data_IF_565582918595
#
_entry.id   IF_565582918595
#
_cell.length_a   1.000
_cell.length_b   1.000
_cell.length_c   1.000
_cell.angle_alpha   90.00
_cell.angle_beta   90.00
_cell.angle_gamma   90.00
#
_symmetry.space_group_name_H-M   'P 1'
#
loop_
_entity.id
_entity.type
_entity.pdbx_description
1 polymer ?
#
# COMPACT_ATOMS: atom_id res chain seq x y z
N UNK A 1 14.60 -5.78 14.58
CA UNK A 1 13.71 -5.61 13.53
C UNK A 1 14.46 -4.86 11.97
N UNK A 2 14.93 -3.73 12.31
CA UNK A 2 15.75 -2.68 11.33
C UNK A 2 17.00 -3.87 11.01
N UNK A 3 18.01 -4.06 11.88
CA UNK A 3 19.01 -5.32 10.92
C UNK A 3 19.19 -6.29 10.07
N UNK A 4 17.91 -6.72 10.38
CA UNK A 4 17.12 -7.97 9.14
C UNK A 4 16.44 -7.20 8.20
N UNK A 5 15.86 -6.44 8.34
CA UNK A 5 15.80 -5.30 6.71
C UNK A 5 16.81 -5.01 6.11
N UNK A 6 17.46 -4.72 6.72
CA UNK A 6 18.66 -3.96 6.39
C UNK A 6 19.81 -4.91 5.69
N UNK A 7 19.69 -5.93 6.56
CA UNK A 7 20.65 -7.28 5.86
C UNK A 7 21.03 -7.99 4.58
N UNK A 8 21.81 -7.62 3.83
CA UNK A 8 22.13 -8.06 2.54
C UNK A 8 21.81 -9.27 1.79
N UNK A 9 21.13 -10.66 2.86
CA UNK A 9 20.82 -11.62 2.71
C UNK A 9 19.81 -11.79 3.05
N UNK A 10 18.95 -10.44 3.41
CA UNK A 10 17.28 -10.66 3.45
C UNK A 10 16.85 -10.71 1.96
N UNK A 11 15.81 -11.67 1.66
CA UNK A 11 15.54 -11.49 0.32
C UNK A 11 14.34 -11.18 0.74
N UNK A 12 13.44 -10.52 0.09
CA UNK A 12 11.85 -9.67 -0.18
C UNK A 12 10.74 -11.07 -1.27
N UNK A 13 9.59 -10.82 -1.34
CA UNK A 13 9.11 -10.54 0.11
C UNK A 13 9.34 -11.30 1.07
N UNK A 14 9.31 -10.45 2.12
CA UNK A 14 9.36 -11.48 3.67
C UNK A 14 8.38 -10.12 4.76
N UNK A 15 8.23 -10.94 5.57
CA UNK A 15 6.79 -10.29 6.56
C UNK A 15 7.32 -10.24 8.04
N UNK A 16 6.82 -9.30 8.96
CA UNK A 16 6.96 -9.45 10.48
C UNK A 16 6.08 -9.95 10.96
N UNK A 17 5.55 -10.94 11.64
CA UNK A 17 4.58 -11.67 11.91
C UNK A 17 4.97 -11.65 13.45
N UNK A 18 3.85 -10.59 14.12
CA UNK A 18 3.45 -9.98 15.08
C UNK A 18 2.35 -10.89 16.04
N UNK A 19 2.65 -11.31 17.15
CA UNK A 19 1.22 -11.77 18.25
C UNK A 19 1.18 -10.55 19.67
N UNK A 20 0.15 -11.15 19.95
CA UNK A 20 -0.17 -10.36 21.41
C UNK A 20 -1.60 -10.93 22.00
N UNK A 21 -1.19 -11.40 22.93
CA UNK A 21 -2.00 -12.31 24.18
C UNK A 21 -2.83 -11.85 24.77
N UNK A 22 -3.81 -11.42 24.85
CA UNK A 22 -4.57 -10.31 25.26
C UNK A 22 -5.15 -10.85 27.24
N UNK A 23 -3.95 -11.21 27.81
CA UNK A 23 -4.16 -12.07 29.14
C UNK A 23 -4.84 -11.31 30.04
N UNK A 24 -4.52 -9.85 30.46
CA UNK A 24 -5.05 -8.87 30.83
C UNK A 24 -6.74 -8.49 30.44
N UNK A 25 -6.93 -8.96 29.74
CA UNK A 25 -8.23 -8.73 28.81
C UNK A 25 -8.64 -6.85 29.13
N UNK A 26 -7.76 -6.50 28.50
CA UNK A 26 -7.80 -5.12 27.96
C UNK A 26 -8.29 -4.75 26.78
N UNK A 27 -8.83 -5.87 25.79
CA UNK A 27 -9.34 -5.31 24.62
C UNK A 27 -11.04 -6.14 24.61
N UNK A 28 -11.00 -7.50 24.68
CA UNK A 28 -12.00 -8.18 25.71
C UNK A 28 -12.41 -8.53 26.57
N UNK A 29 -13.82 -9.39 27.31
CA UNK A 29 -13.81 -9.95 28.42
C UNK A 29 -13.13 -10.92 28.33
N UNK A 30 -12.65 -12.00 27.64
CA UNK A 30 -12.15 -13.11 27.18
C UNK A 30 -10.68 -12.66 26.89
N UNK A 31 -9.89 -13.75 27.26
CA UNK A 31 -8.35 -13.97 26.77
C UNK A 31 -8.28 -14.34 25.33
N UNK A 32 -8.15 -13.15 24.41
CA UNK A 32 -7.78 -13.90 22.97
C UNK A 32 -6.39 -13.64 22.26
N UNK A 33 -5.82 -14.17 21.44
CA UNK A 33 -4.89 -14.11 20.45
C UNK A 33 -4.94 -13.03 19.68
N UNK A 34 -4.07 -12.03 19.42
CA UNK A 34 -4.30 -11.37 17.85
C UNK A 34 -3.05 -11.29 17.35
N UNK A 35 -3.26 -11.57 15.93
CA UNK A 35 -2.11 -11.53 15.04
C UNK A 35 -1.73 -10.81 13.59
N UNK A 36 -0.94 -10.08 13.87
CA UNK A 36 -0.48 -9.13 12.42
C UNK A 36 0.48 -9.61 11.61
N UNK A 37 0.61 -9.14 10.38
CA UNK A 37 1.58 -9.23 9.45
C UNK A 37 1.90 -7.77 8.83
N UNK A 38 3.47 -7.98 8.82
CA UNK A 38 3.95 -6.54 8.56
C UNK A 38 4.69 -7.28 6.86
N UNK A 39 3.78 -7.10 5.93
CA UNK A 39 4.87 -7.36 4.46
C UNK A 39 5.52 -6.45 4.47
N UNK A 40 7.13 -6.88 3.34
CA UNK A 40 7.41 -6.22 2.83
C UNK A 40 7.99 -6.65 1.13
N UNK A 41 7.84 -5.57 0.78
CA UNK A 41 8.45 -6.39 -0.91
C UNK A 41 9.43 -5.09 -1.69
N UNK A 42 10.32 -5.39 -1.90
CA UNK A 42 11.15 -4.07 -2.77
C UNK A 42 10.29 -2.22 -3.45
N UNK A 43 9.08 -2.51 -3.64
CA UNK A 43 8.37 -1.60 -3.42
C UNK A 43 8.54 -0.44 -2.25
N UNK A 44 8.15 -1.28 -1.59
CA UNK A 44 7.56 -0.86 0.34
C UNK A 44 8.48 0.23 0.34
N UNK A 45 7.79 1.73 0.68
CA UNK A 45 8.55 2.74 1.02
C UNK A 45 9.69 2.73 2.45
N UNK A 46 9.20 2.08 3.03
CA UNK A 46 9.61 2.17 4.38
C UNK A 46 10.94 1.25 4.43
N UNK A 47 10.67 0.36 3.73
CA UNK A 47 12.08 -0.96 3.54
C UNK A 47 13.07 -0.03 2.76
N UNK A 48 12.42 0.86 1.47
CA UNK A 48 13.61 1.66 0.69
C UNK A 48 14.39 2.81 1.41
N UNK A 49 13.13 3.25 2.83
CA UNK A 49 14.16 4.35 3.66
C UNK A 49 14.93 3.85 4.22
N UNK A 50 14.75 2.33 5.05
CA UNK A 50 15.58 1.44 5.73
C UNK A 50 16.96 1.43 5.44
N UNK A 51 17.07 1.03 3.97
CA UNK A 51 18.04 0.62 2.85
C UNK A 51 19.02 1.76 2.50
N UNK A 52 18.45 2.81 2.56
CA UNK A 52 18.96 3.98 2.03
C UNK A 52 19.53 4.48 3.45
N UNK A 53 18.86 4.63 4.79
CA UNK A 53 19.36 5.03 6.28
C UNK A 53 20.44 4.35 6.44
N UNK A 54 20.35 2.78 5.93
CA UNK A 54 21.89 2.41 5.94
C UNK A 54 22.93 2.28 5.37
N UNK A 55 22.51 2.39 4.33
CA UNK A 55 23.83 2.60 2.91
C UNK A 55 24.77 3.83 3.69
N UNK A 56 23.72 5.14 3.84
CA UNK A 56 24.27 6.53 4.60
C UNK A 56 24.97 6.40 5.81
N UNK A 57 24.81 5.47 6.48
CA UNK A 57 25.33 5.36 7.88
C UNK A 57 23.95 6.48 8.74
N UNK A 58 23.16 6.53 8.17
CA UNK A 58 21.47 7.42 9.15
C UNK A 58 21.26 6.67 10.24
N UNK A 59 20.74 6.99 11.20
CA UNK A 59 20.74 5.90 12.23
C UNK A 59 18.62 5.93 11.93
N UNK A 60 18.10 4.82 11.92
CA UNK A 60 16.87 4.80 11.52
C UNK A 60 15.78 4.28 12.77
N UNK A 61 14.59 4.59 12.93
CA UNK A 61 13.46 4.23 14.11
C UNK A 61 12.73 3.96 13.58
N UNK A 62 11.50 2.84 14.36
CA UNK A 62 10.33 2.69 14.13
C UNK A 62 9.69 3.80 15.13
N UNK A 63 8.52 4.20 14.45
CA UNK A 63 7.87 5.35 15.82
C UNK A 63 6.74 5.41 15.73
N UNK A 64 5.90 4.61 14.70
CA UNK A 64 4.34 4.14 15.33
C UNK A 64 3.85 3.65 16.56
N UNK A 65 2.72 3.44 16.77
CA UNK A 65 2.40 2.84 18.02
C UNK A 65 2.59 1.25 17.84
N UNK A 66 2.76 0.70 18.84
CA UNK A 66 2.97 -0.72 18.91
C UNK A 66 1.19 -1.60 18.38
N UNK A 67 1.04 -2.32 18.02
CA UNK A 67 0.17 -3.11 17.72
C UNK A 67 -1.07 -3.64 18.89
N UNK A 68 -0.26 -3.64 20.02
CA UNK A 68 -1.07 -4.18 20.79
C UNK A 68 -2.11 -2.83 21.44
N UNK A 69 -0.85 -1.65 21.61
CA UNK A 69 -1.52 -0.32 22.17
C UNK A 69 -2.72 0.24 20.84
N UNK A 70 -2.19 0.21 19.61
CA UNK A 70 -3.49 0.31 18.79
C UNK A 70 -4.14 -0.61 18.88
N UNK A 71 -4.34 -1.43 19.53
CA UNK A 71 -5.79 -2.78 19.40
C UNK A 71 -6.30 -2.08 20.69
N UNK A 72 -5.80 -1.80 22.22
CA UNK A 72 -6.29 -1.66 23.28
C UNK A 72 -6.61 0.17 23.59
N UNK A 73 -6.26 0.83 22.36
CA UNK A 73 -7.04 1.96 21.93
C UNK A 73 -8.14 2.21 21.27
N UNK A 74 -8.19 1.45 20.23
CA UNK A 74 -9.13 1.34 19.20
C UNK A 74 -10.55 0.32 20.07
N UNK A 75 -10.16 -0.85 21.23
CA UNK A 75 -11.04 -1.41 21.78
C UNK A 75 -11.99 -0.31 22.58
N UNK A 76 -10.81 0.69 23.63
CA UNK A 76 -11.56 1.65 24.67
C UNK A 76 -12.50 2.54 23.65
N UNK A 77 -12.08 3.21 22.64
CA UNK A 77 -12.68 4.10 21.91
C UNK A 77 -13.88 3.47 20.66
N UNK A 78 -14.33 2.20 20.89
CA UNK A 78 -15.00 1.57 20.34
C UNK A 78 -16.67 2.30 20.64
N UNK A 79 -16.96 2.76 21.17
CA UNK A 79 -18.26 3.47 21.43
C UNK A 79 -18.06 4.86 20.53
N UNK A 80 -17.01 5.41 20.43
CA UNK A 80 -17.04 7.29 19.77
C UNK A 80 -17.67 7.06 18.26
N UNK A 81 -17.30 5.99 17.73
CA UNK A 81 -17.85 5.31 16.00
C UNK A 81 -18.85 6.26 15.72
N UNK A 82 -18.98 6.82 15.08
CA UNK A 82 -20.05 7.65 14.19
C UNK A 82 -21.30 6.19 12.97
N UNK A 83 -20.03 5.87 12.26
CA UNK A 83 -20.03 4.75 11.41
C UNK A 83 -20.23 3.12 12.33
N UNK A 84 -20.91 2.52 12.12
CA UNK A 84 -21.07 0.70 12.28
C UNK A 84 -20.04 0.24 11.42
N UNK A 85 -19.59 0.57 10.46
CA UNK A 85 -18.89 -0.12 9.32
C UNK A 85 -17.17 -0.77 10.06
N UNK A 86 -16.97 -1.84 9.91
CA UNK A 86 -15.91 -2.64 10.44
C UNK A 86 -14.82 -2.74 9.27
N UNK A 87 -14.29 -1.53 9.46
CA UNK A 87 -12.96 -1.42 9.10
C UNK A 87 -11.73 -1.51 9.94
N UNK A 88 -10.62 -2.34 9.38
CA UNK A 88 -9.49 -2.68 9.85
C UNK A 88 -8.96 -1.43 9.81
N UNK A 89 -7.70 -1.36 10.73
CA UNK A 89 -6.54 0.03 10.82
C UNK A 89 -5.70 -0.14 9.78
N UNK A 90 -5.65 -1.27 9.17
CA UNK A 90 -4.68 -1.80 7.99
C UNK A 90 -5.49 -1.33 7.16
N UNK A 91 -6.97 -0.81 6.67
CA UNK A 91 -7.44 -0.81 5.55
C UNK A 91 -7.96 0.60 5.20
N UNK A 92 -7.40 0.43 3.61
CA UNK A 92 -6.99 2.10 2.85
C UNK A 92 -8.84 2.37 2.31
N UNK A 93 -9.60 1.50 3.03
CA UNK A 93 -11.31 1.57 2.63
C UNK A 93 -11.27 3.22 2.68
N UNK A 94 -10.78 3.94 3.98
CA UNK A 94 -11.25 5.40 3.46
C UNK A 94 -11.08 6.09 2.88
N UNK A 95 -9.80 6.14 2.20
CA UNK A 95 -8.71 6.65 0.86
C UNK A 95 -9.84 6.31 0.01
N UNK A 96 -10.05 4.88 -0.26
CA UNK A 96 -10.53 4.42 -1.55
C UNK A 96 -12.35 4.81 -1.40
N UNK A 97 -13.15 4.97 -0.83
CA UNK A 97 -14.52 5.14 -0.34
C UNK A 97 -15.36 6.61 0.03
N UNK A 98 -13.94 7.20 0.01
CA UNK A 98 -14.39 8.61 0.80
C UNK A 98 -15.43 9.64 -0.48
N UNK A 99 -16.74 10.23 0.16
CA UNK A 99 -17.12 10.83 -1.11
C UNK A 99 -16.59 12.05 -1.99
N UNK A 100 -15.31 11.90 -1.73
CA UNK A 100 -14.11 13.26 -2.10
C UNK A 100 -13.72 11.83 -3.76
N UNK A 101 -13.17 11.03 -3.13
CA UNK A 101 -13.03 9.91 -3.69
C UNK A 101 -13.69 9.65 -4.88
N UNK A 102 -15.39 9.17 -4.58
CA UNK A 102 -16.37 8.83 -5.61
C UNK A 102 -16.18 10.01 -6.69
N UNK A 103 -16.26 11.49 -6.52
CA UNK A 103 -16.78 12.34 -6.81
C UNK A 103 -15.71 12.95 -7.46
N UNK A 104 -14.44 12.55 -7.59
CA UNK A 104 -12.76 12.76 -8.25
C UNK A 104 -12.96 11.68 -9.58
N UNK A 105 -13.47 10.03 -9.27
CA UNK A 105 -13.51 9.24 -9.91
C UNK A 105 -14.91 10.18 -11.12
N UNK A 106 -16.15 10.61 -10.88
CA UNK A 106 -16.73 10.86 -11.45
C UNK A 106 -16.55 12.11 -12.57
N UNK A 107 -16.03 12.84 -11.51
CA UNK A 107 -14.84 14.05 -12.72
C UNK A 107 -14.58 14.08 -13.39
N UNK A 108 -13.28 12.71 -13.33
CA UNK A 108 -12.13 12.22 -14.18
C UNK A 108 -12.27 11.48 -14.72
N UNK A 109 -13.86 11.04 -15.35
CA UNK A 109 -14.64 9.95 -15.75
C UNK A 109 -13.87 8.16 -15.88
N UNK A 110 -13.29 7.95 -14.15
CA UNK A 110 -12.64 6.73 -14.09
C UNK A 110 -13.73 5.56 -13.56
N UNK A 111 -13.15 4.42 -13.69
CA UNK A 111 -14.39 3.35 -13.08
C UNK A 111 -14.21 3.19 -11.92
N UNK A 112 -13.30 3.28 -11.02
CA UNK A 112 -12.38 3.24 -9.69
C UNK A 112 -11.40 3.91 -9.14
N UNK A 113 -11.16 4.08 -8.33
CA UNK A 113 -10.07 4.70 -7.19
C UNK A 113 -8.47 4.49 -7.96
N UNK A 114 -8.83 3.16 -7.87
CA UNK A 114 -7.21 2.44 -7.76
C UNK A 114 -6.95 2.72 -9.69
N UNK A 115 -7.83 3.31 -10.87
CA UNK A 115 -7.58 3.55 -12.20
C UNK A 115 -7.21 4.83 -11.45
N UNK A 116 -7.78 5.90 -11.10
CA UNK A 116 -7.68 6.68 -10.67
C UNK A 116 -5.95 7.20 -10.08
N UNK A 117 -5.84 6.34 -9.17
CA UNK A 117 -4.49 6.56 -8.39
C UNK A 117 -3.32 5.96 -9.36
N UNK A 118 -3.83 4.71 -10.42
CA UNK A 118 -2.27 4.50 -11.60
C UNK A 118 -2.14 6.04 -12.50
N UNK A 119 -3.39 6.36 -12.49
CA UNK A 119 -2.95 7.32 -13.77
C UNK A 119 -2.39 8.73 -12.69
N UNK A 120 -3.03 8.75 -11.91
CA UNK A 120 -2.41 10.49 -11.88
C UNK A 120 -1.03 10.14 -10.51
N UNK A 121 -0.97 9.09 -9.43
CA UNK A 121 0.01 8.91 -8.49
C UNK A 121 1.09 7.99 -9.11
N UNK A 122 1.22 7.25 -9.25
CA UNK A 122 1.68 6.18 -10.50
C UNK A 122 2.59 6.61 -11.72
N UNK A 123 1.96 6.21 -12.66
CA UNK A 123 2.18 7.00 -13.54
C UNK A 123 2.72 8.34 -14.19
N UNK A 124 1.79 9.51 -13.92
CA UNK A 124 1.97 10.20 -13.79
C UNK A 124 3.24 10.78 -12.57
N UNK A 125 3.47 10.71 -11.58
CA UNK A 125 3.94 10.66 -10.29
C UNK A 125 5.13 10.15 -10.82
N UNK A 126 5.67 9.04 -11.53
CA UNK A 126 6.82 9.55 -11.88
C UNK A 126 7.39 10.21 -12.99
N UNK A 127 6.72 11.28 -13.70
CA UNK A 127 7.03 12.41 -14.47
C UNK A 127 7.43 13.84 -13.52
N UNK A 128 6.70 13.63 -12.80
CA UNK A 128 6.36 14.68 -11.54
C UNK A 128 7.92 14.58 -10.58
N UNK A 129 8.56 16.19 -10.52
CA UNK A 129 9.36 16.46 -9.36
C UNK A 129 8.85 15.59 -7.93
N UNK A 130 10.00 15.81 -7.28
CA UNK A 130 9.71 15.01 -6.30
C UNK A 130 9.14 15.81 -5.13
N UNK A 131 8.91 17.49 -5.24
CA UNK A 131 8.57 17.94 -4.34
C UNK A 131 7.04 18.37 -5.03
N UNK A 132 6.72 18.24 -6.12
CA UNK A 132 5.10 18.23 -6.71
C UNK A 132 4.90 17.27 -6.40
N UNK A 133 5.37 15.59 -6.22
CA UNK A 133 4.51 14.47 -5.86
C UNK A 133 4.34 14.85 -4.73
N UNK A 134 5.08 15.09 -3.31
CA UNK A 134 5.15 15.28 -2.19
C UNK A 134 3.93 16.15 -2.41
N UNK A 135 3.78 17.60 -2.88
CA UNK A 135 2.79 17.85 -2.89
C UNK A 135 1.61 17.67 -3.26
N UNK A 136 1.27 16.82 -4.05
CA UNK A 136 0.21 16.17 -4.84
C UNK A 136 -0.23 15.43 -3.99
N UNK A 137 0.43 14.50 -3.46
CA UNK A 137 0.13 13.60 -2.35
C UNK A 137 -0.24 14.19 -0.90
N UNK A 138 0.21 15.06 -0.51
CA UNK A 138 0.20 15.67 0.70
C UNK A 138 -1.23 16.22 0.84
N UNK A 139 -1.54 16.74 -0.16
CA UNK A 139 -2.80 17.82 -0.73
C UNK A 139 -3.71 16.69 -0.79
N UNK A 140 -3.44 15.69 -1.11
CA UNK A 140 -4.44 14.45 -1.48
C UNK A 140 -5.14 14.04 -0.44
N UNK A 141 -3.62 13.73 1.07
CA UNK A 141 -3.98 13.12 1.98
C UNK A 141 -4.91 14.19 3.16
N UNK A 142 -4.70 15.51 2.85
CA UNK A 142 -5.30 16.86 3.61
C UNK A 142 -6.73 16.53 3.45
N UNK A 143 -7.58 16.58 2.01
CA UNK A 143 -8.41 16.53 1.73
C UNK A 143 -9.33 15.23 1.98
N UNK A 144 -8.35 14.02 2.14
CA UNK A 144 -8.87 12.73 2.60
C UNK A 144 -9.62 12.58 4.29
N UNK A 145 -8.54 13.30 4.92
CA UNK A 145 -9.00 12.91 6.42
C UNK A 145 -9.61 14.24 6.83
N UNK A 146 -9.59 15.65 5.94
CA UNK A 146 -10.91 15.91 6.25
C UNK A 146 -12.15 16.18 6.28
N UNK A 147 -12.53 15.19 5.37
CA UNK A 147 -13.67 14.28 5.33
C UNK A 147 -13.75 13.44 6.91
N UNK A 148 -13.12 13.22 7.61
CA UNK A 148 -13.22 12.74 8.45
C UNK A 148 -13.94 13.56 9.76
N UNK A 149 -14.37 12.51 10.79
CA UNK A 149 -14.66 13.35 12.26
C UNK A 149 -12.93 13.26 13.13
N UNK A 150 -13.54 13.78 14.18
CA UNK A 150 -12.36 13.44 15.12
C UNK A 150 -13.09 12.10 16.18
N UNK A 151 -13.72 12.06 16.62
CA UNK A 151 -14.60 10.90 16.55
C UNK A 151 -14.16 9.74 15.98
N UNK A 152 -14.54 9.66 14.89
CA UNK A 152 -14.13 8.46 14.45
C UNK A 152 -12.77 7.83 13.81
N UNK A 153 -11.24 9.28 13.72
CA UNK A 153 -9.81 9.06 14.09
C UNK A 153 -9.56 9.31 15.72
N UNK A 154 -10.49 9.25 16.35
CA UNK A 154 -10.11 8.67 17.68
C UNK A 154 -10.34 6.98 18.15
N UNK A 155 -11.36 6.53 17.34
CA UNK A 155 -12.29 5.68 17.28
C UNK A 155 -10.99 4.50 17.15
N UNK A 156 -10.56 4.50 15.57
CA UNK A 156 -9.54 4.03 15.12
C UNK A 156 -8.21 3.37 15.70
N UNK A 157 -7.72 4.56 16.20
CA UNK A 157 -6.67 4.68 17.12
C UNK A 157 -5.77 5.73 16.52
N UNK A 158 -6.15 6.66 15.48
CA UNK A 158 -5.31 7.58 14.38
C UNK A 158 -4.87 8.43 15.07
N UNK A 159 -6.02 9.21 16.05
CA UNK A 159 -5.49 10.32 17.09
C UNK A 159 -3.85 9.64 17.80
N UNK A 160 -3.99 8.55 18.68
CA UNK A 160 -3.02 7.94 19.53
C UNK A 160 -1.86 7.71 18.50
N UNK A 161 -2.14 7.05 17.44
CA UNK A 161 -0.79 6.65 16.45
C UNK A 161 -0.23 8.16 16.65
N UNK A 162 -0.94 9.35 15.75
CA UNK A 162 -0.48 10.68 15.52
C UNK A 162 0.81 11.20 16.80
N UNK A 163 -0.14 11.36 17.97
CA UNK A 163 0.21 11.83 19.15
C UNK A 163 1.66 10.79 19.54
N UNK A 164 1.99 10.17 19.10
CA UNK A 164 2.87 8.83 19.79
C UNK A 164 3.94 9.07 18.66
N UNK A 165 3.81 8.98 17.50
CA UNK A 165 4.52 9.58 16.67
C UNK A 165 5.67 11.10 16.67
N UNK A 166 4.38 12.13 16.99
CA UNK A 166 5.08 13.49 16.65
C UNK A 166 5.86 13.50 18.06
N UNK A 167 5.27 12.50 19.31
CA UNK A 167 6.66 12.70 20.59
C UNK A 167 7.68 11.74 19.96
N UNK A 168 7.65 10.82 19.25
CA UNK A 168 9.14 10.04 18.68
C UNK A 168 9.86 11.49 17.84
N UNK A 169 9.18 11.84 16.97
CA UNK A 169 9.98 12.84 16.33
C UNK A 169 10.53 14.03 16.77
N UNK A 170 9.77 14.74 17.84
CA UNK A 170 9.95 15.53 18.63
C UNK A 170 11.14 14.83 19.44
N UNK A 171 11.24 13.84 20.44
CA UNK A 171 12.89 13.29 20.68
C UNK A 171 14.10 13.18 20.06
N UNK A 172 13.26 12.89 18.72
CA UNK A 172 14.78 12.64 18.08
C UNK A 172 15.13 14.09 17.54
N UNK A 173 14.41 14.86 17.41
CA UNK A 173 14.43 16.41 17.02
C UNK A 173 15.48 17.07 18.42
N UNK A 174 15.50 16.67 19.68
CA UNK A 174 16.15 17.01 20.42
C UNK A 174 18.00 16.77 20.20
N UNK A 175 18.18 15.38 19.29
CA UNK A 175 19.81 15.13 19.39
C UNK A 175 20.08 15.13 18.07
N UNK A 176 19.25 15.42 17.22
CA UNK A 176 19.28 15.25 15.50
C UNK A 176 18.83 17.06 15.14
N UNK A 177 19.93 17.74 14.06
CA UNK A 177 19.04 18.87 13.69
C UNK A 177 18.33 19.00 12.56
N UNK A 178 18.22 17.80 11.43
CA UNK A 178 17.16 17.16 10.82
C UNK A 178 16.61 15.68 11.12
N UNK A 179 15.08 15.60 10.99
CA UNK A 179 14.83 14.02 10.84
C UNK A 179 13.83 13.73 9.21
N UNK A 180 13.62 13.05 8.70
CA UNK A 180 13.05 12.24 8.03
C UNK A 180 12.06 11.15 8.28
N UNK A 181 11.06 11.54 8.52
CA UNK A 181 9.59 10.82 8.97
C UNK A 181 9.15 10.26 7.71
N UNK A 182 9.09 8.87 7.72
CA UNK A 182 8.37 8.60 6.57
C UNK A 182 6.88 7.56 7.38
N UNK A 183 6.46 8.53 6.84
CA UNK A 183 4.86 7.76 7.26
C UNK A 183 3.99 7.62 6.21
N UNK A 184 2.99 7.07 7.07
CA UNK A 184 1.34 7.08 6.03
C UNK A 184 1.19 8.10 5.67
N UNK A 185 0.97 8.84 4.52
CA UNK A 185 0.50 10.28 4.29
C UNK A 185 -0.86 11.05 4.80
N UNK A 186 -1.82 9.99 5.51
CA UNK A 186 -2.84 10.36 6.29
C UNK A 186 -2.93 11.24 7.61
N UNK A 187 -1.65 9.91 8.05
CA UNK A 187 -1.14 10.56 9.61
C UNK A 187 0.14 12.35 9.32
N UNK A 188 0.29 12.74 7.78
CA UNK A 188 1.28 13.61 7.92
C UNK A 188 0.23 14.88 8.35
N UNK A 189 -0.76 15.12 7.93
CA UNK A 189 -1.18 16.60 8.49
C UNK A 189 -1.38 16.73 10.12
N UNK A 190 -1.97 15.43 10.80
CA UNK A 190 -2.03 14.85 12.34
C UNK A 190 -0.95 15.57 13.09
N UNK A 191 0.06 14.80 12.50
CA UNK A 191 1.49 14.57 13.24
C UNK A 191 1.95 16.42 13.14
N UNK A 192 2.27 16.86 11.98
CA UNK A 192 2.59 18.25 11.65
C UNK A 192 1.86 19.16 12.57
N UNK A 193 0.38 19.11 12.49
CA UNK A 193 -0.64 20.11 13.65
C UNK A 193 -0.01 20.00 15.12
N UNK A 194 0.72 18.91 15.34
CA UNK A 194 1.02 18.36 16.43
C UNK A 194 2.13 19.03 17.24
N UNK A 195 3.19 18.64 16.07
CA UNK A 195 4.27 19.34 16.58
C UNK A 195 4.45 20.64 16.24
N UNK A 196 3.90 21.17 15.43
CA UNK A 196 3.65 23.12 15.39
C UNK A 196 2.89 23.66 16.35
N UNK A 197 1.89 23.16 17.04
CA UNK A 197 1.06 23.65 18.06
C UNK A 197 2.10 22.98 19.46
N UNK A 198 2.57 22.24 19.67
CA UNK A 198 3.47 21.90 20.74
C UNK A 198 2.09 21.03 21.76
N UNK A 199 0.99 21.02 21.26
CA UNK A 199 0.22 20.42 21.53
C UNK A 199 0.21 18.94 21.98
N UNK A 200 1.23 18.27 22.17
CA UNK A 200 1.88 16.52 22.01
C UNK A 200 1.21 16.34 23.79
N UNK A 201 0.22 15.02 23.71
CA UNK A 201 -0.02 14.45 25.14
C UNK A 201 1.38 13.62 25.61
N UNK A 202 1.38 13.87 26.76
CA UNK A 202 1.86 12.13 27.56
C UNK A 202 1.56 10.86 27.68
N UNK A 203 1.77 9.76 27.10
CA UNK A 203 0.88 8.91 26.64
C UNK A 203 1.69 8.28 27.70
N UNK A 204 0.86 6.90 28.08
CA UNK A 204 1.04 6.13 29.14
C UNK A 204 0.55 4.82 28.82
N UNK A 205 1.75 4.04 27.90
CA UNK A 205 1.93 2.38 27.28
C UNK A 205 1.53 1.81 28.42
N UNK A 206 0.48 0.65 28.01
CA UNK A 206 0.65 -0.46 28.78
C UNK A 206 2.09 -1.11 28.89
N UNK A 207 2.09 -1.59 30.14
CA UNK A 207 3.63 -2.82 30.41
C UNK A 207 3.21 -4.19 30.47
N UNK A 208 3.18 -4.46 29.26
CA UNK A 208 3.20 -5.82 28.48
C UNK A 208 4.31 -6.57 29.03
N UNK A 209 4.15 -8.01 28.87
CA UNK A 209 5.02 -8.92 29.37
C UNK A 209 5.41 -9.74 28.12
N UNK A 210 6.86 -9.41 27.72
CA UNK A 210 7.38 -10.21 26.72
C UNK A 210 7.12 -11.56 26.37
N UNK A 211 6.48 -12.38 27.36
CA UNK A 211 5.59 -13.58 27.33
C UNK A 211 4.06 -13.59 26.08
N UNK A 212 3.70 -12.58 26.33
CA UNK A 212 2.01 -11.95 25.71
C UNK A 212 2.42 -11.33 24.62
N UNK A 213 3.70 -10.79 24.27
CA UNK A 213 3.62 -10.33 22.51
C UNK A 213 5.30 -10.77 22.49
N UNK A 214 5.14 -10.61 20.71
CA UNK A 214 6.55 -10.69 20.36
C UNK A 214 6.05 -10.43 18.69
N UNK A 215 7.14 -10.54 18.02
CA UNK A 215 8.08 -9.84 16.63
C UNK A 215 8.50 -10.56 16.16
N UNK A 216 8.44 -11.82 14.90
CA UNK A 216 9.31 -12.63 14.20
C UNK A 216 9.77 -12.01 13.20
N UNK A 217 10.65 -12.72 12.08
CA UNK A 217 10.72 -12.51 10.55
C UNK A 217 10.60 -13.23 10.36
N UNK A 218 9.19 -13.54 9.13
CA UNK A 218 9.27 -14.83 8.41
C UNK A 218 9.43 -14.66 6.96
N UNK A 219 9.48 -15.64 6.52
CA UNK A 219 9.62 -15.66 4.67
C UNK A 219 8.15 -15.70 4.44
N UNK A 220 8.32 -14.80 3.29
CA UNK A 220 6.56 -14.69 3.00
C UNK A 220 6.69 -14.64 1.13
N UNK A 221 5.15 -14.97 1.00
CA UNK A 221 5.62 -15.00 -0.72
C UNK A 221 4.68 -13.32 -1.47
N UNK A 222 4.38 -13.39 -2.86
CA UNK A 222 4.03 -12.44 -2.97
C UNK A 222 2.42 -12.55 -3.06
N UNK A 223 2.10 -14.00 -3.24
CA UNK A 223 0.55 -14.38 -2.95
C UNK A 223 -0.01 -14.25 -1.55
N UNK A 224 0.87 -14.17 -0.80
CA UNK A 224 0.74 -14.00 0.75
C UNK A 224 0.47 -12.57 0.86
N UNK A 225 1.51 -11.82 0.25
CA UNK A 225 1.56 -10.25 0.42
C UNK A 225 0.14 -9.37 -0.08
N UNK A 226 -0.57 -10.21 -1.04
CA UNK A 226 -1.33 -9.62 -1.83
C UNK A 226 -2.85 -9.56 -1.15
N UNK A 227 -3.54 -8.32 -1.34
CA UNK A 227 -4.68 -8.10 -0.27
C UNK A 227 -5.99 -8.91 -0.77
N UNK A 228 -5.71 -9.31 -2.13
CA UNK A 228 -6.79 -10.48 -2.80
C UNK A 228 -6.79 -11.82 -2.22
N UNK A 229 -5.93 -12.36 -2.10
CA UNK A 229 -5.29 -13.87 -2.06
C UNK A 229 -5.13 -14.23 -0.33
N UNK A 230 -4.78 -13.30 0.51
CA UNK A 230 -4.40 -13.18 1.62
C UNK A 230 -4.93 -12.94 3.05
N UNK A 231 -4.11 -13.00 4.04
CA UNK A 231 -4.04 -13.03 5.50
C UNK A 231 -3.99 -11.24 5.63
N UNK A 232 -5.21 -10.69 5.08
CA UNK A 232 -5.33 -8.56 5.19
C UNK A 232 -4.02 -8.10 5.41
N UNK A 233 -3.33 -8.26 4.76
CA UNK A 233 -1.68 -7.96 4.81
C UNK A 233 -1.83 -6.38 3.64
N UNK A 234 -2.85 -6.36 2.84
CA UNK A 234 -3.30 -5.30 1.73
C UNK A 234 -2.35 -4.44 1.07
N UNK A 235 -1.36 -5.66 0.69
CA UNK A 235 -0.46 -5.30 -0.64
C UNK A 235 -1.43 -5.06 -1.95
N UNK A 236 -2.01 -4.81 -3.12
CA UNK A 236 -2.31 -4.98 -3.96
C UNK A 236 -1.24 -5.05 -4.81
N UNK A 237 -1.77 -6.04 -5.91
CA UNK A 237 -0.87 -6.35 -6.99
C UNK A 237 1.09 -6.19 -7.13
N UNK A 238 1.38 -7.37 -6.07
CA UNK A 238 2.55 -6.81 -4.97
C UNK A 238 3.55 -7.01 -5.71
N UNK A 239 3.64 -8.32 -6.68
CA UNK A 239 4.71 -8.45 -7.81
C UNK A 239 5.18 -7.63 -8.49
N UNK A 240 4.23 -7.05 -9.36
CA UNK A 240 3.69 -6.20 -10.52
C UNK A 240 4.75 -5.16 -10.32
N UNK A 241 4.21 -4.73 -8.68
CA UNK A 241 5.31 -3.15 -8.64
C UNK A 241 6.70 -3.68 -7.68
N UNK A 242 6.35 -4.28 -7.41
CA UNK A 242 8.26 -4.64 -7.54
C UNK A 242 9.16 -4.79 -8.96
N UNK A 243 8.54 -5.75 -9.79
CA UNK A 243 9.16 -5.68 -11.31
C UNK A 243 9.33 -4.00 -11.73
N UNK A 244 7.98 -3.36 -11.37
CA UNK A 244 8.05 -1.55 -12.05
C UNK A 244 9.47 -1.17 -10.80
N UNK A 245 9.72 -1.09 -9.59
CA UNK A 245 10.46 -0.85 -8.91
C UNK A 245 11.76 -1.57 -9.21
N UNK A 246 12.12 -2.65 -9.58
CA UNK A 246 13.24 -3.20 -10.27
C UNK A 246 13.82 -2.28 -11.59
N UNK A 247 12.66 -2.23 -12.49
CA UNK A 247 13.25 -1.59 -13.75
C UNK A 247 14.09 0.04 -13.29
N UNK A 248 13.12 0.76 -12.24
CA UNK A 248 13.51 2.39 -12.01
C UNK A 248 14.48 1.92 -11.84
N UNK A 249 14.89 1.25 -10.31
CA UNK A 249 16.89 1.74 -9.79
C UNK A 249 17.57 1.18 -11.01
N UNK A 250 17.53 0.57 -12.14
CA UNK A 250 18.13 0.20 -13.21
C UNK A 250 18.01 1.44 -14.32
N UNK A 251 17.20 2.48 -14.57
CA UNK A 251 16.98 2.83 -15.42
C UNK A 251 17.76 4.32 -15.33
N UNK A 252 18.13 4.70 -15.99
CA UNK A 252 18.36 6.64 -15.90
C UNK A 252 16.95 7.04 -16.70
N UNK A 253 16.19 7.08 -17.10
CA UNK A 253 15.26 7.51 -17.27
C UNK A 253 13.67 6.90 -16.85
N UNK A 254 12.70 7.48 -15.78
CA UNK A 254 11.74 6.24 -15.73
C UNK A 254 10.57 6.31 -16.96
N UNK A 255 10.70 7.19 -17.41
CA UNK A 255 9.51 7.87 -19.07
C UNK A 255 9.75 5.85 -19.69
N UNK A 256 8.54 5.38 -19.64
CA UNK A 256 8.23 4.12 -20.51
C UNK A 256 8.39 3.32 -19.35
N UNK A 257 8.65 2.83 -18.15
CA UNK A 257 8.89 1.83 -17.50
C UNK A 257 7.94 0.96 -17.33
N UNK A 258 6.84 2.04 -16.68
CA UNK A 258 5.52 1.35 -16.79
C UNK A 258 5.13 0.41 -17.67
N UNK A 259 4.77 1.38 -18.94
CA UNK A 259 4.59 0.30 -20.26
C UNK A 259 5.30 -0.71 -20.37
N UNK A 260 6.53 -0.78 -20.28
CA UNK A 260 7.65 -1.83 -20.58
C UNK A 260 7.12 -2.96 -19.48
N UNK A 261 6.77 -2.47 -18.28
CA UNK A 261 6.70 -3.77 -17.34
C UNK A 261 5.28 -4.47 -17.61
N UNK A 262 3.94 -3.70 -18.40
CA UNK A 262 2.69 -3.77 -18.67
C UNK A 262 2.89 -5.00 -19.74
N UNK A 263 3.84 -4.24 -21.07
CA UNK A 263 3.71 -5.22 -21.93
C UNK A 263 4.49 -6.65 -21.58
N UNK A 264 5.51 -6.73 -20.69
CA UNK A 264 6.30 -7.90 -20.68
C UNK A 264 4.79 -9.21 -19.73
N UNK A 265 4.33 -8.15 -18.91
CA UNK A 265 2.83 -9.00 -18.43
C UNK A 265 2.25 -9.48 -19.65
N UNK A 266 1.71 -8.79 -20.59
CA UNK A 266 1.19 -9.21 -21.45
C UNK A 266 1.86 -10.34 -22.16
N UNK A 267 3.01 -10.43 -22.47
CA UNK A 267 3.69 -11.41 -23.19
C UNK A 267 3.95 -12.49 -22.03
N UNK A 268 3.70 -12.46 -20.67
CA UNK A 268 3.66 -13.71 -19.76
C UNK A 268 2.02 -14.22 -19.44
N UNK A 269 1.57 -13.34 -20.06
CA UNK A 269 -0.16 -13.87 -20.27
C UNK A 269 -0.44 -14.11 -21.23
N UNK A 270 0.35 -14.39 -22.55
CA UNK A 270 0.16 -15.16 -23.47
C UNK A 270 0.80 -16.83 -23.10
N UNK A 271 2.49 -16.23 -23.09
CA UNK A 271 2.84 -17.94 -22.42
C UNK A 271 1.80 -18.10 -21.22
N UNK A 272 1.60 -17.76 -20.57
CA UNK A 272 0.68 -18.59 -19.47
C UNK A 272 -1.20 -19.58 -20.11
N UNK A 273 -1.55 -18.52 -20.88
CA UNK A 273 -2.52 -18.96 -22.18
C UNK A 273 -1.76 -20.17 -22.74
N UNK A 274 -0.92 -20.25 -23.33
CA UNK A 274 -0.30 -21.16 -24.36
C UNK A 274 -0.28 -22.31 -22.84
N UNK A 275 0.36 -22.47 -22.44
CA UNK A 275 0.44 -23.44 -20.85
C UNK A 275 -0.64 -24.35 -20.50
N UNK A 276 -2.15 -23.66 -20.59
CA UNK A 276 -3.73 -23.88 -20.17
C UNK A 276 -4.38 -24.30 -21.38
N UNK A 277 -3.46 -24.65 -22.90
CA UNK A 277 -4.19 -24.96 -23.60
C UNK A 277 -5.37 -23.66 -24.05
N UNK A 278 -5.13 -22.50 -24.18
CA UNK A 278 -5.78 -21.59 -24.34
C UNK A 278 -5.12 -20.55 -25.41
N UNK A 279 -6.25 -20.96 -26.30
CA UNK A 279 -5.70 -20.23 -27.89
C UNK A 279 -5.21 -18.73 -28.00
N UNK A 280 -4.33 -18.24 -27.73
CA UNK A 280 -3.91 -17.03 -27.71
C UNK A 280 -2.81 -16.83 -29.03
N UNK A 281 -3.20 -16.39 -30.21
CA UNK A 281 -2.41 -16.30 -31.51
C UNK A 281 -1.03 -14.94 -31.44
N UNK A 282 -0.37 -14.70 -31.85
CA UNK A 282 0.58 -13.45 -31.95
C UNK A 282 -0.29 -12.65 -32.75
N UNK A 283 -1.24 -12.91 -33.59
CA UNK A 283 -2.10 -11.54 -34.05
C UNK A 283 -3.08 -11.04 -32.79
N UNK A 284 -3.49 -11.98 -31.67
CA UNK A 284 -4.18 -11.30 -31.07
C UNK A 284 -3.22 -10.98 -29.90
N UNK A 285 -1.80 -11.47 -29.90
CA UNK A 285 -1.21 -10.33 -29.00
C UNK A 285 -0.86 -8.97 -29.27
N UNK A 286 -0.54 -8.68 -30.79
CA UNK A 286 -0.61 -7.54 -31.47
C UNK A 286 -1.55 -6.55 -31.43
N UNK A 287 -2.66 -6.96 -31.71
CA UNK A 287 -4.04 -6.86 -31.39
C UNK A 287 -4.46 -6.25 -29.59
N UNK A 288 -3.88 -6.86 -29.14
CA UNK A 288 -4.30 -6.34 -27.82
C UNK A 288 -3.04 -5.02 -27.56
N UNK A 289 -1.91 -5.42 -27.56
CA UNK A 289 -0.50 -4.14 -27.52
C UNK A 289 -0.88 -2.72 -28.32
N UNK A 290 -1.57 -3.14 -29.61
CA UNK A 290 -2.42 -1.40 -30.55
C UNK A 290 -3.31 -1.19 -29.32
N UNK A 291 -4.23 -2.14 -29.30
CA UNK A 291 -5.60 -1.72 -28.30
C UNK A 291 -4.75 -0.70 -26.80
N UNK A 292 -4.37 -1.54 -25.89
CA UNK A 292 -3.60 -0.92 -24.96
C UNK A 292 -3.18 0.71 -25.53
N UNK A 293 -2.24 0.55 -26.59
CA UNK A 293 -1.48 2.01 -26.70
C UNK A 293 -2.58 2.84 -27.31
N UNK A 294 -3.85 2.59 -27.96
CA UNK A 294 -4.61 3.01 -28.04
C UNK A 294 -5.93 3.59 -27.27
N UNK A 295 -6.08 2.72 -26.25
CA UNK A 295 -6.52 3.18 -25.12
C UNK A 295 -6.20 4.29 -24.05
N UNK A 296 -4.34 4.16 -24.39
CA UNK A 296 -4.30 4.80 -23.12
C UNK A 296 -3.98 6.40 -23.81
N UNK A 297 -3.60 6.32 -24.75
CA UNK A 297 -3.80 7.84 -25.67
C UNK A 297 -5.38 8.46 -25.73
N UNK A 298 -6.54 7.69 -25.86
CA UNK A 298 -7.63 7.98 -26.06
C UNK A 298 -7.80 8.64 -24.26
N UNK A 299 -7.43 8.05 -23.29
CA UNK A 299 -7.96 8.55 -21.97
C UNK A 299 -6.57 9.01 -21.61
N UNK A 300 -5.68 10.04 -22.31
CA UNK A 300 -4.66 10.81 -22.02
C UNK A 300 -4.22 10.77 -21.07
N UNK A 301 -3.64 9.04 -20.84
CA UNK A 301 -2.64 8.80 -20.25
C UNK A 301 -1.40 8.61 -21.31
N UNK A 302 0.05 9.14 -20.24
CA UNK A 302 1.35 8.83 -21.40
C UNK A 302 1.82 7.74 -21.47
N UNK A 303 1.83 6.39 -20.51
CA UNK A 303 1.91 5.34 -20.72
C UNK A 303 0.95 3.97 -20.35
N UNK A 304 1.07 2.97 -20.91
CA UNK A 304 -0.37 1.93 -20.48
C UNK A 304 0.08 1.43 -19.42
N UNK A 305 -1.56 1.77 -18.46
CA UNK A 305 -1.90 0.64 -17.30
C UNK A 305 -1.82 -0.52 -17.46
N UNK A 306 -2.20 -0.68 -15.83
CA UNK A 306 -2.87 -2.50 -15.94
C UNK A 306 -4.42 -2.34 -16.82
N UNK A 307 -5.42 -1.20 -16.14
CA UNK A 307 -6.65 -1.19 -16.88
C UNK A 307 -6.42 -1.16 -18.71
N UNK A 308 -6.06 -0.22 -19.24
CA UNK A 308 -5.37 -0.95 -20.51
C UNK A 308 -5.42 -2.19 -21.10
N UNK A 309 -4.00 -2.59 -20.18
CA UNK A 309 -3.96 -4.37 -20.31
C UNK A 309 -5.49 -5.06 -20.40
N UNK A 310 -5.82 -4.77 -19.07
CA UNK A 310 -6.88 -5.89 -18.68
C UNK A 310 -8.31 -5.27 -20.09
N UNK A 311 -8.75 -4.17 -20.63
CA UNK A 311 -9.23 -3.94 -21.45
C UNK A 311 -9.09 -4.33 -22.81
N UNK A 312 -7.79 -4.39 -23.29
CA UNK A 312 -6.92 -5.03 -24.46
C UNK A 312 -6.91 -6.66 -24.20
N UNK A 313 -6.66 -7.04 -23.14
CA UNK A 313 -6.61 -8.61 -22.76
C UNK A 313 -8.42 -8.88 -23.04
N UNK A 314 -9.54 -8.50 -22.63
CA UNK A 314 -10.58 -8.72 -22.71
C UNK A 314 -11.10 -8.61 -24.16
N UNK A 315 -10.85 -7.54 -24.84
CA UNK A 315 -11.72 -7.59 -26.20
C UNK A 315 -10.56 -8.23 -27.71
N UNK A 316 -9.15 -8.86 -26.90
CA UNK A 316 -8.71 -9.26 -28.10
C UNK A 316 -8.31 -10.94 -27.71
N UNK A 317 -8.46 -11.43 -26.52
CA UNK A 317 -8.26 -12.58 -26.29
C UNK A 317 -9.66 -13.42 -25.81
N UNK A 318 -10.48 -12.78 -25.24
CA UNK A 318 -11.86 -13.55 -25.39
C UNK A 318 -12.43 -13.32 -26.66
N UNK A 319 -12.90 -14.46 -26.97
CA UNK A 319 -14.04 -14.63 -28.13
C UNK A 319 -15.05 -15.04 -27.89
N UNK A 320 -16.43 -14.16 -28.50
CA UNK A 320 -17.74 -13.97 -27.59
C UNK A 320 -18.14 -13.80 -26.65
N UNK A 321 -19.23 -14.61 -26.35
CA UNK A 321 -19.72 -14.01 -25.25
C UNK A 321 -18.64 -14.23 -23.76
N UNK A 322 -18.94 -13.33 -22.79
CA UNK A 322 -17.80 -13.62 -21.29
C UNK A 322 -18.14 -14.19 -20.80
N UNK A 323 -17.66 -15.72 -20.41
CA UNK A 323 -18.60 -17.06 -19.50
C UNK A 323 -17.23 -16.66 -18.25
N UNK A 324 -17.46 -17.99 -17.21
CA UNK A 324 -16.34 -18.40 -16.21
C UNK A 324 -15.25 -18.79 -17.30
N UNK A 325 -15.43 -19.76 -17.92
CA UNK A 325 -14.55 -20.70 -19.04
C UNK A 325 -13.81 -19.70 -19.82
N UNK A 326 -14.07 -18.30 -20.86
CA UNK A 326 -14.09 -17.33 -21.43
C UNK A 326 -12.82 -16.01 -20.66
N UNK A 327 -13.53 -16.01 -18.98
CA UNK A 327 -12.67 -15.14 -18.44
C UNK A 327 -11.33 -15.56 -17.93
N UNK A 328 -10.54 -16.75 -18.09
CA UNK A 328 -9.08 -17.16 -17.52
C UNK A 328 -8.21 -17.19 -18.05
N UNK A 329 -7.79 -16.00 -19.63
CA UNK A 329 -7.09 -14.68 -20.14
C UNK A 329 -7.20 -13.61 -18.88
N UNK A 330 -7.79 -12.88 -18.47
CA UNK A 330 -7.64 -12.24 -17.37
C UNK A 330 -7.53 -12.59 -15.71
N UNK A 331 -7.94 -14.25 -15.45
CA UNK A 331 -7.49 -14.90 -14.23
C UNK A 331 -5.90 -14.58 -14.34
N UNK A 332 -5.45 -15.21 -15.27
CA UNK A 332 -3.94 -16.08 -15.06
C UNK A 332 -3.38 -14.31 -15.19
N UNK A 333 -3.74 -13.25 -16.12
CA UNK A 333 -3.16 -11.89 -15.86
C UNK A 333 -3.07 -11.33 -14.23
N UNK A 334 -4.29 -11.47 -13.35
CA UNK A 334 -3.97 -11.42 -12.30
C UNK A 334 -3.20 -12.10 -11.37
N UNK A 335 -3.05 -13.61 -11.81
CA UNK A 335 -2.05 -14.53 -10.93
C UNK A 335 -0.70 -14.16 -11.10
N UNK A 336 -0.23 -13.37 -12.07
CA UNK A 336 0.95 -12.68 -12.41
C UNK A 336 1.70 -11.87 -11.79
N UNK A 337 0.42 -11.09 -11.54
CA UNK A 337 0.87 -9.30 -11.05
C UNK A 337 0.79 -9.56 -9.13
N UNK A 338 0.11 -10.73 -8.64
CA UNK A 338 0.41 -11.06 -7.56
C UNK A 338 1.36 -12.33 -7.46
N UNK A 339 2.06 -13.32 -8.22
CA UNK A 339 2.99 -14.20 -8.08
C UNK A 339 4.51 -13.91 -8.72
#
# INVERSE_FOLDING_TARGET
>A
MIGVLTDERTKLPAAFYYYYKDRKKLISDEAEDYKCYYPFIYASPEYNALKTAAAMDIEARFIDLPYSEILITTAVNKGLRSNKDKHSYTDDSRLIYSKFCKKLCEKTDLRTFEEFWEKYFEIEGLRLSVQDFVQQMYTYCIITRNDETENDLAADGTLARENHMALRIKEALKDNKKVLAVTGGFHSLGIYELLKSDNIQKEKLHKLSQKDEGCFPVAYSYEAADALSGYASGIQRPYFYDCVMNKLIHCDDPAGVYSDTVLDLLIGTVRACDKHDIPVSMADASAAQSMMSGLAALRGCHECGLYELEDAITSSFIKGEKTISSALPIDLMHKLVSA
#
